data_IF_714960834556
#
_entry.id   IF_714960834556
#
_cell.length_a   1.000
_cell.length_b   1.000
_cell.length_c   1.000
_cell.angle_alpha   90.00
_cell.angle_beta   90.00
_cell.angle_gamma   90.00
#
_symmetry.space_group_name_H-M   'P 1'
#
loop_
_entity.id
_entity.type
_entity.pdbx_description
1 polymer ?
#
# COMPACT_ATOMS: atom_id res chain seq x y z
N UNK A 1 69.54 -26.79 -4.28
CA UNK A 1 68.66 -25.47 -3.98
C UNK A 1 67.48 -25.53 -4.59
N UNK A 2 66.38 -26.25 -3.85
CA UNK A 2 65.36 -26.53 -4.05
C UNK A 2 63.85 -25.56 -3.89
N UNK A 3 63.72 -25.54 -4.96
CA UNK A 3 62.19 -24.36 -5.19
C UNK A 3 60.84 -24.79 -4.60
N UNK A 4 60.51 -24.82 -4.13
CA UNK A 4 59.02 -25.10 -3.58
C UNK A 4 57.82 -24.06 -4.10
N UNK A 5 57.27 -25.16 -4.93
CA UNK A 5 56.15 -24.72 -5.75
C UNK A 5 54.65 -24.60 -4.56
N UNK A 6 54.52 -23.12 -4.73
CA UNK A 6 53.35 -22.57 -3.50
C UNK A 6 52.07 -23.01 -4.63
N UNK A 7 51.39 -23.98 -4.33
CA UNK A 7 49.97 -24.62 -4.55
C UNK A 7 48.88 -23.16 -4.30
N UNK A 8 48.54 -22.42 -5.10
CA UNK A 8 47.29 -21.63 -5.19
C UNK A 8 45.90 -22.57 -4.73
N UNK A 9 45.52 -22.20 -3.73
CA UNK A 9 43.95 -22.34 -3.43
C UNK A 9 43.09 -21.68 -4.69
N UNK A 10 42.17 -23.20 -5.19
CA UNK A 10 41.01 -22.61 -6.12
C UNK A 10 40.29 -21.56 -5.17
N UNK A 11 39.76 -20.44 -6.22
CA UNK A 11 39.26 -19.33 -5.91
C UNK A 11 37.79 -19.79 -5.52
N UNK A 12 36.81 -19.28 -4.91
CA UNK A 12 35.67 -20.03 -5.06
C UNK A 12 34.32 -19.30 -6.22
N UNK A 13 34.04 -20.70 -6.57
CA UNK A 13 33.01 -20.57 -8.09
C UNK A 13 32.08 -19.52 -7.92
N UNK A 14 32.59 -18.60 -8.60
CA UNK A 14 31.39 -17.78 -8.88
C UNK A 14 29.78 -17.47 -9.08
N UNK A 15 29.46 -18.97 -9.13
CA UNK A 15 27.83 -19.60 -9.00
C UNK A 15 27.40 -19.27 -7.38
N UNK A 16 28.33 -19.49 -6.18
CA UNK A 16 28.01 -19.42 -4.86
C UNK A 16 27.24 -17.71 -4.17
N UNK A 17 27.88 -16.68 -5.02
CA UNK A 17 27.68 -15.54 -4.63
C UNK A 17 26.60 -14.52 -5.50
N UNK A 18 26.57 -15.25 -6.88
CA UNK A 18 25.35 -15.04 -7.67
C UNK A 18 24.28 -15.55 -7.40
N UNK A 19 23.90 -17.02 -6.53
CA UNK A 19 22.83 -17.63 -6.11
C UNK A 19 22.29 -16.65 -4.62
N UNK A 20 23.42 -16.65 -3.56
CA UNK A 20 23.41 -15.67 -2.50
C UNK A 20 22.74 -14.16 -2.90
N UNK A 21 23.07 -13.87 -3.82
CA UNK A 21 22.66 -11.75 -4.37
C UNK A 21 21.51 -12.43 -4.64
N UNK A 22 21.26 -13.05 -5.88
CA UNK A 22 19.31 -13.47 -6.22
C UNK A 22 19.08 -13.74 -5.03
N UNK A 23 19.03 -14.84 -3.77
CA UNK A 23 18.16 -14.96 -2.97
C UNK A 23 18.28 -14.01 -2.08
N UNK A 24 18.96 -13.32 -1.20
CA UNK A 24 18.57 -12.21 -0.83
C UNK A 24 17.90 -10.85 -1.51
N UNK A 25 18.01 -11.04 -2.78
CA UNK A 25 17.65 -9.92 -3.84
C UNK A 25 15.92 -9.99 -3.72
N UNK A 26 15.73 -11.88 -3.30
CA UNK A 26 14.75 -12.43 -3.51
C UNK A 26 13.47 -12.12 -2.21
N UNK A 27 14.16 -12.26 -1.46
CA UNK A 27 13.98 -12.07 0.16
C UNK A 27 13.28 -10.80 0.38
N UNK A 28 14.86 -9.56 -0.41
CA UNK A 28 13.67 -8.29 0.19
C UNK A 28 12.82 -8.11 -0.36
N UNK A 29 12.64 -8.51 -2.07
CA UNK A 29 11.85 -8.07 -2.72
C UNK A 29 10.28 -8.64 -2.14
N UNK A 30 10.49 -9.91 -1.21
CA UNK A 30 9.61 -10.41 -0.94
C UNK A 30 8.74 -9.44 0.64
N UNK A 31 10.04 -9.24 1.47
CA UNK A 31 9.99 -8.78 2.10
C UNK A 31 9.28 -7.08 1.98
N UNK A 32 9.69 -6.65 0.96
CA UNK A 32 9.11 -4.93 0.40
C UNK A 32 7.47 -5.39 0.03
N UNK A 33 6.98 -6.57 -0.44
CA UNK A 33 6.27 -6.86 -1.47
C UNK A 33 6.11 -6.57 -2.59
N UNK A 34 7.08 -6.21 -3.00
CA UNK A 34 7.10 -5.92 -4.75
C UNK A 34 6.99 -6.98 -5.51
N UNK A 35 5.37 -7.04 -6.06
CA UNK A 35 5.81 -7.73 -7.39
C UNK A 35 5.35 -7.27 -9.24
N UNK A 36 6.65 -8.17 -9.63
CA UNK A 36 6.84 -7.22 -10.76
C UNK A 36 5.45 -7.50 -11.71
N UNK A 37 5.36 -6.95 -12.65
CA UNK A 37 4.31 -6.38 -13.60
C UNK A 37 4.97 -6.12 -15.48
N UNK A 38 4.06 -7.20 -15.70
CA UNK A 38 4.60 -7.81 -17.25
C UNK A 38 4.29 -6.61 -18.26
N UNK A 39 5.25 -6.41 -19.21
CA UNK A 39 4.63 -5.00 -19.93
C UNK A 39 3.34 -5.30 -20.91
N UNK A 40 3.11 -6.47 -21.05
CA UNK A 40 2.30 -7.25 -21.91
C UNK A 40 0.71 -6.30 -20.56
N UNK A 41 0.63 -6.74 -19.40
CA UNK A 41 -0.38 -6.23 -18.65
C UNK A 41 -0.26 -4.63 -18.43
N UNK A 42 1.39 -3.82 -18.15
CA UNK A 42 0.76 -2.75 -18.34
C UNK A 42 0.60 -2.11 -19.35
N UNK A 43 0.66 -2.82 -20.96
CA UNK A 43 0.47 -2.02 -22.22
C UNK A 43 -1.26 -2.22 -22.86
N UNK A 44 -1.65 -3.62 -22.04
CA UNK A 44 -2.89 -3.71 -21.75
C UNK A 44 -4.14 -2.73 -20.96
N UNK A 45 -3.13 -2.22 -19.58
CA UNK A 45 -3.52 -1.05 -18.73
C UNK A 45 -3.47 0.36 -19.73
N UNK A 46 -2.38 0.84 -20.16
CA UNK A 46 -2.46 1.84 -21.35
C UNK A 46 -3.79 2.18 -22.35
N UNK A 47 -4.02 0.53 -23.01
CA UNK A 47 -4.78 0.94 -23.93
C UNK A 47 -5.87 1.21 -23.74
N UNK A 48 -6.83 0.40 -22.43
CA UNK A 48 -7.60 0.44 -21.67
C UNK A 48 -8.08 1.61 -21.37
N UNK A 49 -7.12 2.71 -20.42
CA UNK A 49 -6.99 3.67 -20.12
C UNK A 49 -7.66 4.92 -21.40
N UNK A 50 -6.80 4.33 -23.13
CA UNK A 50 -7.08 5.58 -23.60
C UNK A 50 -8.30 5.32 -24.35
N UNK A 51 -8.91 3.57 -24.47
CA UNK A 51 -10.81 3.62 -24.68
C UNK A 51 -11.12 4.36 -23.88
N UNK A 52 -10.71 3.83 -22.70
CA UNK A 52 -11.48 4.70 -21.58
C UNK A 52 -11.99 6.34 -21.46
N UNK A 53 -10.70 6.77 -21.96
CA UNK A 53 -10.55 8.19 -22.41
C UNK A 53 -11.31 8.59 -23.56
N UNK A 54 -11.38 7.79 -24.70
CA UNK A 54 -12.10 8.23 -25.92
C UNK A 54 -10.88 8.95 -27.17
N UNK A 55 -9.96 8.88 -26.44
CA UNK A 55 -8.73 9.66 -27.51
C UNK A 55 -7.16 9.03 -26.75
N UNK A 56 -6.20 9.63 -27.74
CA UNK A 56 -4.51 9.58 -26.89
C UNK A 56 -5.01 10.96 -25.90
N UNK A 57 -4.40 10.42 -25.06
CA UNK A 57 -3.95 11.37 -24.10
C UNK A 57 -2.95 12.71 -24.51
N UNK A 58 -3.11 13.74 -24.40
CA UNK A 58 -2.51 15.27 -24.62
C UNK A 58 -1.48 15.00 -24.22
N UNK A 59 0.02 15.44 -24.77
CA UNK A 59 1.67 15.53 -24.47
C UNK A 59 2.04 16.10 -22.95
N UNK A 60 0.95 17.11 -22.75
CA UNK A 60 0.69 17.75 -20.98
C UNK A 60 -0.03 17.11 -20.38
N UNK A 61 -0.36 15.55 -20.56
CA UNK A 61 -0.89 15.05 -19.62
C UNK A 61 0.07 14.54 -18.36
N UNK A 62 -0.02 14.56 -17.43
CA UNK A 62 0.94 14.50 -16.28
C UNK A 62 0.54 12.69 -15.59
N UNK A 63 1.35 11.96 -15.52
CA UNK A 63 1.25 10.37 -15.28
C UNK A 63 2.41 10.00 -13.52
N UNK A 64 1.39 9.71 -12.94
CA UNK A 64 2.73 8.84 -11.85
C UNK A 64 2.08 7.43 -11.96
N UNK A 65 3.69 7.09 -11.38
CA UNK A 65 3.24 5.83 -10.61
C UNK A 65 4.00 5.78 -9.48
N UNK A 66 3.00 5.81 -8.10
CA UNK A 66 3.95 6.26 -6.94
C UNK A 66 4.70 4.48 -5.93
N UNK A 67 4.67 3.82 -7.07
CA UNK A 67 5.60 2.58 -6.43
C UNK A 67 6.51 1.76 -7.80
N UNK A 68 6.73 2.84 -8.79
CA UNK A 68 7.11 2.60 -10.18
C UNK A 68 8.25 1.40 -10.44
N UNK A 69 8.91 0.69 -9.30
CA UNK A 69 9.95 -0.40 -9.59
C UNK A 69 10.47 0.05 -10.44
N UNK A 70 10.75 -0.95 -11.75
CA UNK A 70 11.42 -0.15 -12.65
C UNK A 70 10.93 0.33 -14.02
N UNK A 71 9.47 0.88 -13.58
CA UNK A 71 9.25 2.33 -14.42
C UNK A 71 8.18 1.48 -15.59
N UNK A 72 7.81 0.29 -15.32
CA UNK A 72 7.13 0.22 -16.88
C UNK A 72 5.92 0.53 -16.96
N UNK A 73 5.31 1.16 -16.65
CA UNK A 73 3.80 1.74 -16.47
C UNK A 73 4.27 3.01 -17.30
N UNK A 74 5.64 3.77 -16.88
CA UNK A 74 5.93 5.18 -17.37
C UNK A 74 6.30 4.61 -18.76
N UNK A 75 7.64 3.47 -18.92
CA UNK A 75 8.11 3.06 -20.46
C UNK A 75 6.66 2.77 -21.66
N UNK A 76 6.06 2.07 -20.50
CA UNK A 76 4.83 2.20 -21.95
C UNK A 76 4.36 3.33 -22.35
N UNK A 77 3.67 4.94 -21.58
CA UNK A 77 3.27 5.66 -21.33
C UNK A 77 3.78 6.46 -22.59
N UNK A 78 5.52 6.14 -22.19
CA UNK A 78 6.40 6.63 -23.50
C UNK A 78 6.33 6.56 -24.75
N UNK A 79 6.07 5.37 -24.56
CA UNK A 79 6.39 4.59 -25.76
C UNK A 79 5.57 3.93 -26.95
N UNK A 80 4.07 3.95 -25.90
CA UNK A 80 2.88 3.31 -26.70
C UNK A 80 2.22 4.49 -26.71
N UNK A 81 2.22 5.10 -25.07
CA UNK A 81 1.35 6.44 -25.23
C UNK A 81 1.60 7.95 -25.83
N UNK A 82 3.00 7.85 -25.67
CA UNK A 82 3.36 9.13 -26.71
C UNK A 82 3.72 10.37 -26.07
N UNK A 83 3.56 10.15 -24.57
CA UNK A 83 3.43 11.13 -23.26
C UNK A 83 5.17 11.41 -23.17
N UNK A 84 5.36 12.94 -23.36
CA UNK A 84 7.35 13.11 -23.07
C UNK A 84 7.23 12.98 -21.84
N UNK A 85 8.47 12.22 -21.89
CA UNK A 85 9.64 11.71 -20.72
C UNK A 85 9.09 12.63 -19.06
N UNK A 86 9.61 14.10 -19.54
CA UNK A 86 9.33 15.45 -18.32
C UNK A 86 8.29 14.97 -17.91
N UNK A 87 6.95 14.49 -18.42
CA UNK A 87 5.17 14.42 -17.60
C UNK A 87 5.05 13.13 -17.06
N UNK A 88 6.06 12.31 -16.76
CA UNK A 88 5.92 11.16 -16.53
C UNK A 88 7.01 11.07 -14.99
N UNK A 89 6.08 10.60 -13.89
CA UNK A 89 6.62 10.77 -12.54
C UNK A 89 7.00 9.66 -11.97
N UNK A 90 7.73 9.26 -11.04
CA UNK A 90 7.56 7.82 -10.27
C UNK A 90 8.04 8.02 -9.08
N UNK A 91 8.16 7.33 -8.44
CA UNK A 91 9.21 7.31 -6.81
C UNK A 91 8.96 5.89 -6.51
N UNK A 92 9.93 5.19 -6.19
CA UNK A 92 9.99 4.05 -5.15
C UNK A 92 11.60 3.89 -4.61
N UNK A 93 11.01 3.21 -2.99
CA UNK A 93 12.01 3.42 -2.11
C UNK A 93 13.20 1.82 -2.09
N UNK A 94 12.81 1.72 -3.49
CA UNK A 94 14.46 0.98 -3.85
C UNK A 94 15.62 1.32 -4.58
N UNK A 95 16.53 1.64 -3.49
CA UNK A 95 17.64 2.36 -3.86
C UNK A 95 18.74 1.43 -5.44
N UNK A 96 18.17 0.15 -5.46
CA UNK A 96 19.29 -0.76 -6.43
C UNK A 96 18.47 -0.66 -7.94
N UNK A 97 17.39 0.94 -7.60
CA UNK A 97 16.95 0.67 -9.07
C UNK A 97 17.71 2.13 -9.76
N UNK A 98 18.24 2.85 -9.36
CA UNK A 98 19.00 4.03 -8.89
C UNK A 98 19.48 4.12 -10.60
N UNK A 99 20.69 2.79 -10.89
CA UNK A 99 21.57 2.55 -11.90
C UNK A 99 20.53 2.18 -12.67
N UNK A 100 19.35 1.59 -12.91
CA UNK A 100 18.43 1.06 -14.15
C UNK A 100 17.66 2.29 -14.72
N UNK A 101 17.20 2.97 -13.85
CA UNK A 101 16.39 3.97 -14.38
C UNK A 101 17.49 5.43 -15.23
N UNK A 102 18.53 5.25 -14.28
CA UNK A 102 19.74 6.49 -14.99
C UNK A 102 20.25 5.65 -16.62
N UNK A 103 20.19 4.33 -16.71
CA UNK A 103 20.45 4.18 -17.75
C UNK A 103 19.66 3.76 -18.97
N UNK A 104 18.01 3.71 -18.35
CA UNK A 104 16.91 3.32 -19.56
C UNK A 104 16.52 4.52 -20.36
N UNK A 105 17.05 4.23 -21.45
CA UNK A 105 16.53 5.94 -22.59
C UNK A 105 15.06 5.65 -22.44
N UNK A 106 14.24 5.47 -22.52
CA UNK A 106 13.00 5.66 -22.18
C UNK A 106 12.28 6.18 -20.88
N UNK A 107 13.42 5.89 -19.92
CA UNK A 107 13.43 7.12 -18.72
C UNK A 107 14.06 8.00 -18.53
N UNK A 108 14.77 8.50 -19.70
CA UNK A 108 15.43 9.53 -19.86
C UNK A 108 15.16 10.98 -19.74
N UNK A 109 15.45 11.18 -19.12
CA UNK A 109 14.23 12.81 -18.56
C UNK A 109 12.65 12.92 -17.99
N UNK A 110 12.51 11.67 -17.67
CA UNK A 110 11.27 11.16 -16.61
C UNK A 110 11.87 11.83 -15.13
N UNK A 111 10.75 12.29 -14.40
CA UNK A 111 10.70 12.46 -13.12
C UNK A 111 10.70 11.20 -12.09
N UNK A 112 11.97 10.28 -12.54
CA UNK A 112 11.63 9.04 -11.45
C UNK A 112 13.05 9.36 -10.01
N UNK A 113 12.50 8.91 -8.91
CA UNK A 113 12.90 9.50 -7.72
C UNK A 113 13.27 8.61 -6.59
N UNK A 114 13.96 8.25 -5.51
CA UNK A 114 14.44 7.27 -4.58
C UNK A 114 13.61 7.98 -3.55
N UNK A 115 12.18 7.44 -2.96
CA UNK A 115 11.27 8.49 -2.53
C UNK A 115 10.35 7.61 -1.80
N UNK A 116 9.38 7.66 -0.67
CA UNK A 116 8.35 7.02 0.14
C UNK A 116 7.58 7.47 -1.62
N UNK A 117 6.84 6.53 -2.08
CA UNK A 117 5.41 7.20 -2.76
C UNK A 117 4.40 7.81 -1.91
N UNK A 118 4.27 6.94 -0.46
CA UNK A 118 2.68 7.58 0.19
C UNK A 118 3.30 8.94 1.03
N UNK A 119 4.23 9.78 0.63
CA UNK A 119 4.66 10.70 0.79
C UNK A 119 4.19 11.65 -0.38
N UNK A 120 3.93 12.92 -0.02
CA UNK A 120 4.39 14.67 -1.27
C UNK A 120 5.29 14.88 -0.62
N UNK A 121 6.19 15.23 -1.79
CA UNK A 121 7.99 15.88 -1.94
C UNK A 121 7.27 17.07 -3.07
N UNK A 122 6.97 18.28 -2.62
CA UNK A 122 6.83 19.48 -3.41
C UNK A 122 8.34 19.47 -4.00
N UNK A 123 9.42 19.13 -3.82
CA UNK A 123 10.19 19.99 -4.23
C UNK A 123 10.71 18.82 -5.89
N UNK A 124 10.39 17.37 -6.27
CA UNK A 124 9.91 16.66 -7.25
C UNK A 124 8.52 16.49 -7.86
N UNK A 125 7.53 17.49 -7.32
CA UNK A 125 6.57 17.81 -8.05
C UNK A 125 5.52 16.77 -8.10
N UNK A 126 5.93 15.80 -7.05
CA UNK A 126 4.43 14.45 -6.61
C UNK A 126 4.06 15.01 -5.43
N UNK A 127 3.00 16.04 -5.97
CA UNK A 127 1.72 16.16 -5.14
C UNK A 127 0.46 15.81 -5.32
N UNK A 128 -0.76 15.60 -4.04
CA UNK A 128 -1.67 15.44 -4.14
C UNK A 128 -2.48 16.19 -5.35
N UNK A 129 -3.28 15.52 -5.47
CA UNK A 129 -4.17 16.20 -6.93
C UNK A 129 -3.56 16.58 -8.01
N UNK A 130 -2.33 16.25 -8.53
CA UNK A 130 -1.86 17.57 -9.28
C UNK A 130 -1.89 16.32 -10.79
N UNK A 131 -1.92 15.41 -10.62
CA UNK A 131 -1.63 14.14 -12.08
C UNK A 131 -3.03 14.22 -12.43
N UNK A 132 -2.99 14.02 -14.05
CA UNK A 132 -3.88 13.50 -14.94
C UNK A 132 -4.37 11.88 -14.92
N UNK A 133 -3.28 11.44 -14.54
CA UNK A 133 -3.09 9.46 -14.53
C UNK A 133 -2.53 9.22 -13.24
N UNK A 134 -3.02 8.44 -12.87
CA UNK A 134 -2.42 7.65 -11.66
C UNK A 134 -2.30 6.63 -12.07
N UNK A 135 -1.09 5.29 -12.15
CA UNK A 135 -1.13 4.13 -12.76
C UNK A 135 -0.20 3.18 -12.44
N UNK A 136 -0.04 1.60 -11.83
CA UNK A 136 0.53 1.15 -11.23
C UNK A 136 0.37 0.13 -10.91
N UNK A 137 1.25 -0.91 -10.02
CA UNK A 137 0.93 -1.93 -8.73
C UNK A 137 1.76 -1.73 -8.26
N UNK A 138 1.27 -1.22 -6.88
CA UNK A 138 1.32 -0.92 -5.49
C UNK A 138 2.02 -2.30 -4.52
N UNK A 139 2.77 -2.01 -4.04
CA UNK A 139 3.26 -3.56 -3.24
C UNK A 139 2.31 -4.07 -2.42
N UNK A 140 1.89 -5.26 -2.13
CA UNK A 140 1.33 -6.11 -1.49
C UNK A 140 1.86 -7.47 -0.80
N UNK A 141 0.88 -7.12 0.65
CA UNK A 141 1.36 -8.14 1.81
C UNK A 141 2.92 -7.76 2.09
N UNK A 142 3.89 -8.03 2.82
CA UNK A 142 5.24 -7.96 3.65
C UNK A 142 4.83 -6.90 4.86
N UNK A 143 6.21 -6.49 5.24
CA UNK A 143 6.26 -5.73 6.08
C UNK A 143 5.86 -4.32 6.78
N UNK A 144 5.26 -3.85 5.20
CA UNK A 144 4.37 -2.67 5.02
C UNK A 144 4.94 -1.50 6.21
N UNK A 145 3.87 -1.08 7.27
CA UNK A 145 4.10 0.22 7.95
C UNK A 145 4.99 -0.27 9.43
N UNK A 146 4.88 -1.97 9.46
CA UNK A 146 5.52 -2.30 10.91
C UNK A 146 6.51 -1.33 11.70
N UNK A 147 7.55 -0.98 10.97
CA UNK A 147 8.54 0.15 10.99
C UNK A 147 8.12 1.25 12.03
N UNK A 148 6.98 1.47 11.49
CA UNK A 148 6.43 2.58 12.61
C UNK A 148 6.05 2.34 13.97
N UNK A 149 6.42 0.89 14.35
CA UNK A 149 6.18 0.40 15.48
C UNK A 149 7.79 0.76 16.72
N UNK A 150 8.62 0.75 15.81
CA UNK A 150 10.25 1.46 16.06
C UNK A 150 10.23 2.41 17.18
N UNK A 151 9.06 3.19 16.89
CA UNK A 151 8.82 4.50 17.36
C UNK A 151 8.75 4.25 19.38
N UNK A 152 7.88 3.34 19.15
CA UNK A 152 7.33 3.29 20.47
C UNK A 152 7.95 1.95 21.26
N UNK A 153 9.82 1.57 20.77
CA UNK A 153 10.18 1.08 21.43
C UNK A 153 10.81 1.99 22.64
N UNK A 154 11.03 2.22 23.66
CA UNK A 154 12.27 2.29 24.84
C UNK A 154 13.41 1.79 24.89
N UNK A 155 14.49 2.68 24.64
CA UNK A 155 15.84 2.53 25.11
C UNK A 155 15.76 1.67 26.57
N UNK A 156 16.55 1.00 26.13
CA UNK A 156 16.90 -0.38 27.60
C UNK A 156 17.12 0.44 29.06
N UNK A 157 17.70 1.34 28.98
CA UNK A 157 18.01 2.06 29.95
C UNK A 157 17.26 2.67 30.96
N UNK A 158 15.91 2.57 30.60
CA UNK A 158 14.64 3.19 31.35
C UNK A 158 13.85 1.18 31.81
N UNK A 159 14.26 0.42 31.71
CA UNK A 159 14.01 -0.85 32.01
C UNK A 159 15.18 -0.99 33.49
N UNK A 160 14.55 -0.04 34.58
CA UNK A 160 15.52 -0.41 35.48
C UNK A 160 14.68 -1.45 36.66
N UNK A 161 14.99 -2.78 36.74
CA UNK A 161 14.50 -3.12 38.18
C UNK A 161 13.56 -3.52 38.71
N UNK A 162 12.21 -4.05 38.45
CA UNK A 162 11.74 -4.69 38.74
C UNK A 162 12.02 -6.24 38.65
N UNK A 163 13.15 -6.40 40.19
CA UNK A 163 13.37 -8.10 40.21
C UNK A 163 12.22 -8.74 40.04
N UNK A 164 12.63 -9.71 39.83
CA UNK A 164 12.11 -11.20 39.19
C UNK A 164 11.73 -11.77 40.90
N UNK A 165 10.86 -11.62 41.71
CA UNK A 165 11.25 -12.51 42.95
C UNK A 165 10.44 -13.62 42.77
N UNK A 166 9.93 -14.14 41.51
CA UNK A 166 9.20 -15.78 41.86
C UNK A 166 10.15 -16.26 40.16
N UNK A 167 11.52 -17.21 40.74
CA UNK A 167 11.55 -17.93 39.80
C UNK A 167 10.70 -19.39 39.51
N UNK A 168 9.98 -19.82 38.58
CA UNK A 168 9.76 -20.48 38.34
C UNK A 168 9.35 -20.47 36.64
N UNK A 169 10.19 -21.37 36.05
CA UNK A 169 10.24 -21.96 34.65
C UNK A 169 9.55 -21.66 33.33
N UNK A 170 9.67 -20.76 32.41
CA UNK A 170 9.06 -20.91 31.15
C UNK A 170 10.56 -20.91 29.83
N UNK A 171 9.84 -21.65 28.43
CA UNK A 171 10.34 -21.99 28.03
C UNK A 171 11.77 -20.99 27.47
N UNK A 172 12.74 -21.24 27.27
CA UNK A 172 13.74 -20.11 26.14
C UNK A 172 12.95 -20.32 24.93
N UNK A 173 12.40 -19.28 24.38
CA UNK A 173 12.23 -18.54 23.57
C UNK A 173 13.74 -18.04 23.12
N UNK A 174 14.35 -18.13 22.24
CA UNK A 174 15.39 -17.47 21.61
C UNK A 174 15.24 -16.57 21.28
N UNK A 175 15.86 -15.48 22.68
CA UNK A 175 15.88 -14.04 22.33
C UNK A 175 16.42 -13.35 21.06
N UNK A 176 15.43 -13.00 20.41
CA UNK A 176 16.16 -12.15 18.84
C UNK A 176 17.01 -11.23 19.73
N UNK A 177 17.89 -11.20 18.68
CA UNK A 177 19.06 -10.24 19.09
C UNK A 177 18.50 -8.85 18.95
N UNK A 178 19.22 -8.02 19.99
CA UNK A 178 18.35 -6.72 20.65
C UNK A 178 18.78 -5.96 18.93
N UNK A 179 17.71 -5.34 18.21
CA UNK A 179 17.79 -4.37 17.41
C UNK A 179 18.51 -2.86 17.88
N UNK A 180 19.24 -2.34 16.84
CA UNK A 180 19.45 -1.36 17.34
C UNK A 180 18.64 -0.08 17.50
N UNK A 181 18.82 0.74 18.60
CA UNK A 181 18.22 2.14 18.57
C UNK A 181 18.08 2.65 17.31
N UNK A 182 17.13 3.36 17.08
CA UNK A 182 17.04 4.04 15.74
C UNK A 182 17.62 5.40 15.89
N UNK A 183 18.37 5.60 14.70
CA UNK A 183 18.85 7.16 14.40
C UNK A 183 18.46 8.11 14.74
N UNK A 184 18.57 9.82 14.66
CA UNK A 184 17.79 10.46 14.70
C UNK A 184 17.38 10.97 13.36
N UNK A 185 17.75 10.13 12.27
CA UNK A 185 17.04 10.31 11.12
C UNK A 185 16.25 9.51 10.44
N UNK A 186 16.34 7.93 11.40
CA UNK A 186 15.45 7.57 10.95
C UNK A 186 14.00 7.85 11.71
N UNK A 187 14.38 8.24 12.92
CA UNK A 187 13.48 8.69 13.64
C UNK A 187 12.57 9.48 13.22
N UNK A 188 13.27 10.80 12.90
CA UNK A 188 12.40 11.82 11.76
C UNK A 188 11.93 11.39 10.32
N UNK A 189 12.46 10.34 9.78
CA UNK A 189 11.66 9.82 8.65
C UNK A 189 10.26 9.34 9.18
N UNK A 190 10.39 8.25 10.31
CA UNK A 190 9.22 7.72 10.64
C UNK A 190 8.07 9.01 11.43
N UNK A 191 8.49 9.43 12.23
CA UNK A 191 7.54 10.47 12.63
C UNK A 191 7.33 11.44 11.46
N UNK A 192 7.75 11.84 10.32
CA UNK A 192 7.22 12.20 9.04
C UNK A 192 5.76 11.50 8.40
N UNK A 193 6.58 10.38 8.17
CA UNK A 193 5.35 9.06 7.85
C UNK A 193 4.08 9.63 8.50
N UNK A 194 4.41 9.15 9.90
CA UNK A 194 3.32 9.15 10.96
C UNK A 194 2.15 10.50 10.67
N UNK A 195 3.04 11.38 10.48
CA UNK A 195 2.17 12.41 10.50
C UNK A 195 1.62 12.80 8.92
N UNK A 196 2.65 12.56 7.94
CA UNK A 196 1.51 12.54 6.25
C UNK A 196 0.19 11.31 6.22
N UNK A 197 0.55 9.88 6.79
CA UNK A 197 -0.45 9.23 6.99
C UNK A 197 -1.47 9.45 8.31
N UNK A 198 -1.11 10.24 9.42
CA UNK A 198 -2.37 10.19 9.86
C UNK A 198 -3.48 11.12 9.72
N UNK A 199 -2.80 11.75 7.70
CA UNK A 199 -4.12 12.73 6.72
C UNK A 199 -4.72 11.42 6.18
N UNK A 200 -4.87 10.78 6.22
CA UNK A 200 -5.25 9.42 5.35
C UNK A 200 -6.45 9.20 5.70
N UNK A 201 -7.38 8.56 5.31
CA UNK A 201 -8.86 8.00 5.55
C UNK A 201 -8.94 6.58 5.99
N UNK A 202 -8.09 6.11 5.07
CA UNK A 202 -8.12 4.15 5.45
C UNK A 202 -8.02 3.43 7.13
N UNK A 203 -6.85 4.30 7.85
CA UNK A 203 -6.75 3.69 8.46
C UNK A 203 -7.75 4.03 9.59
N UNK A 204 -9.14 5.01 9.28
CA UNK A 204 -9.43 5.40 10.69
C UNK A 204 -11.04 4.71 10.10
N UNK A 205 -11.40 4.01 8.94
CA UNK A 205 -12.55 3.37 9.04
C UNK A 205 -12.65 2.02 9.49
N UNK A 206 -13.55 1.89 10.25
CA UNK A 206 -14.03 0.64 10.88
C UNK A 206 -13.95 -0.55 10.08
N UNK A 207 -13.13 -1.61 10.63
CA UNK A 207 -13.56 -3.00 10.10
C UNK A 207 -14.57 -3.11 11.94
N UNK A 208 -15.46 -3.51 11.56
CA UNK A 208 -16.32 -4.20 13.14
C UNK A 208 -15.69 -5.11 13.36
N UNK A 209 -16.13 -4.34 15.03
CA UNK A 209 -15.09 -5.54 15.95
C UNK A 209 -16.06 -6.71 15.84
N UNK A 210 -14.65 -7.55 15.96
CA UNK A 210 -15.25 -8.84 15.95
C UNK A 210 -15.84 -8.97 17.15
N UNK A 211 -16.86 -10.01 17.72
CA UNK A 211 -17.68 -10.19 18.72
C UNK A 211 -16.19 -10.99 19.47
N UNK A 212 -16.57 -9.92 20.38
CA UNK A 212 -16.12 -10.84 21.90
C UNK A 212 -15.96 -12.14 21.36
N UNK A 213 -15.43 -13.35 21.66
CA UNK A 213 -15.58 -14.48 22.01
C UNK A 213 -16.14 -14.56 22.85
N UNK A 214 -17.14 -15.34 23.39
CA UNK A 214 -18.09 -15.48 23.96
C UNK A 214 -17.22 -16.57 25.27
N UNK A 215 -17.17 -15.19 26.20
CA UNK A 215 -16.50 -16.26 27.58
C UNK A 215 -18.06 -16.85 27.96
N UNK A 216 -17.84 -18.70 27.59
CA UNK A 216 -18.68 -19.60 28.02
C UNK A 216 -18.93 -19.37 29.32
N UNK A 217 -20.13 -18.88 29.94
CA UNK A 217 -20.62 -19.34 31.11
C UNK A 217 -20.41 -20.50 31.78
N UNK A 218 -19.56 -20.39 32.52
CA UNK A 218 -19.54 -21.40 33.57
C UNK A 218 -19.82 -20.84 35.41
N UNK A 219 -21.21 -20.96 35.39
CA UNK A 219 -21.48 -21.67 36.67
C UNK A 219 -21.09 -20.98 38.22
N UNK A 220 -22.26 -20.55 39.02
CA UNK A 220 -22.35 -19.83 40.44
C UNK A 220 -21.79 -21.04 41.15
N UNK A 221 -20.94 -20.00 42.47
CA UNK A 221 -20.76 -20.24 43.67
C UNK A 221 -20.31 -19.38 45.00
N UNK A 222 -21.27 -18.91 45.50
CA UNK A 222 -21.51 -18.41 46.46
C UNK A 222 -20.24 -17.93 47.53
N UNK A 223 -19.89 -17.25 47.70
CA UNK A 223 -19.99 -16.65 49.59
C UNK A 223 -19.07 -15.83 50.27
N UNK A 224 -19.40 -14.17 50.27
CA UNK A 224 -19.37 -13.24 51.33
C UNK A 224 -17.89 -12.13 51.53
N UNK A 225 -18.14 -10.96 52.31
CA UNK A 225 -17.54 -9.95 51.68
C UNK A 225 -16.44 -9.44 52.92
N UNK A 226 -15.55 -8.16 52.40
CA UNK A 226 -15.11 -7.50 52.77
C UNK A 226 -14.35 -6.45 52.43
N UNK A 227 -15.10 -5.35 52.61
CA UNK A 227 -13.98 -3.91 52.20
C UNK A 227 -13.00 -3.77 52.27
N UNK A 228 -12.16 -3.09 52.00
CA UNK A 228 -11.43 -1.73 52.47
C UNK A 228 -9.50 -1.60 51.55
N UNK A 229 -9.00 -0.48 51.22
CA UNK A 229 -8.07 -0.35 50.48
C UNK A 229 -7.63 -0.31 49.42
N UNK A 230 -7.61 0.37 47.60
CA UNK A 230 -6.78 1.46 47.81
C UNK A 230 -7.39 2.01 46.65
N UNK A 231 -7.98 3.21 46.49
CA UNK A 231 -7.62 4.14 45.29
C UNK A 231 -6.40 4.15 44.51
N UNK A 232 -6.29 3.80 43.49
CA UNK A 232 -5.04 3.38 42.37
C UNK A 232 -5.42 3.25 41.20
N UNK A 233 -5.16 4.43 40.39
CA UNK A 233 -4.84 3.84 38.96
C UNK A 233 -6.03 3.17 38.29
N UNK A 234 -6.95 3.35 38.04
CA UNK A 234 -8.06 2.78 36.96
C UNK A 234 -7.90 3.71 35.67
N UNK A 235 -6.32 3.00 35.27
CA UNK A 235 -6.19 2.93 33.75
C UNK A 235 -7.29 2.19 33.25
N UNK A 236 -8.65 2.86 32.79
CA UNK A 236 -9.91 2.83 32.03
C UNK A 236 -9.03 1.97 30.73
N UNK A 237 -9.20 0.62 30.32
CA UNK A 237 -8.58 -0.18 29.15
C UNK A 237 -9.60 0.11 28.08
N UNK A 238 -10.22 0.89 28.09
CA UNK A 238 -11.63 1.28 27.01
C UNK A 238 -10.13 1.58 25.54
N UNK A 239 -11.17 0.34 24.90
CA UNK A 239 -10.57 -0.14 23.38
C UNK A 239 -10.79 1.80 23.25
N UNK A 240 -9.79 2.51 21.94
CA UNK A 240 -9.99 3.46 21.29
C UNK A 240 -11.80 3.55 20.01
N UNK A 241 -12.41 4.44 20.45
CA UNK A 241 -13.35 4.71 19.16
C UNK A 241 -12.85 5.66 17.86
N UNK A 242 -13.85 5.57 16.92
CA UNK A 242 -13.67 6.41 15.39
C UNK A 242 -13.09 7.72 15.75
N UNK A 243 -14.21 8.23 16.64
CA UNK A 243 -13.69 9.59 17.31
C UNK A 243 -12.70 9.99 17.71
N UNK A 244 -12.37 8.89 18.45
CA UNK A 244 -10.71 9.22 19.34
C UNK A 244 -9.56 9.06 18.17
N UNK A 245 -9.82 8.46 17.02
CA UNK A 245 -8.79 8.45 16.03
C UNK A 245 -8.98 9.99 14.90
N UNK A 246 -10.23 10.05 14.98
CA UNK A 246 -10.51 11.60 14.11
C UNK A 246 -9.79 12.72 15.06
N UNK A 247 -9.78 12.23 16.15
CA UNK A 247 -8.79 13.82 17.08
C UNK A 247 -7.23 13.52 16.78
N UNK A 248 -7.17 12.37 17.57
CA UNK A 248 -5.36 12.43 17.12
C UNK A 248 -5.42 12.03 15.92
N UNK A 249 -5.78 12.02 14.89
CA UNK A 249 -5.45 12.65 13.05
C UNK A 249 -5.34 14.13 12.86
N UNK A 250 -6.48 15.14 13.70
CA UNK A 250 -6.30 16.29 13.89
C UNK A 250 -5.28 17.09 14.42
N UNK A 251 -4.72 16.24 15.87
CA UNK A 251 -3.67 16.53 16.57
C UNK A 251 -2.33 16.27 16.03
N UNK A 252 -1.90 14.79 15.53
CA UNK A 252 -1.14 14.68 14.10
C UNK A 252 -0.70 16.11 13.19
N UNK A 253 -1.73 16.05 12.94
CA UNK A 253 -1.71 17.20 11.84
C UNK A 253 -1.60 18.89 11.81
N UNK A 254 -1.98 19.03 13.40
CA UNK A 254 -1.31 20.58 13.86
C UNK A 254 -0.24 20.06 14.68
N UNK A 255 0.66 19.18 14.79
CA UNK A 255 1.62 18.91 15.32
C UNK A 255 2.91 19.69 15.00
N UNK A 256 3.63 20.35 15.71
CA UNK A 256 5.10 21.33 15.06
C UNK A 256 5.95 20.30 14.38
N UNK A 257 6.51 20.76 13.35
CA UNK A 257 7.17 19.72 12.27
C UNK A 257 8.49 19.43 13.17
N UNK A 258 9.14 20.67 14.17
CA UNK A 258 10.14 20.53 14.70
C UNK A 258 9.82 20.22 16.03
N UNK A 259 9.09 19.67 16.50
CA UNK A 259 8.77 18.37 17.65
C UNK A 259 8.51 17.60 18.01
N UNK A 260 9.57 16.92 18.15
CA UNK A 260 9.30 15.17 18.25
C UNK A 260 8.27 14.70 18.52
N UNK A 261 7.39 13.59 18.16
CA UNK A 261 6.07 13.05 18.60
C UNK A 261 6.26 12.51 19.95
N UNK A 262 5.21 12.88 20.74
CA UNK A 262 5.12 12.58 22.55
C UNK A 262 4.39 10.67 22.82
N UNK A 263 5.66 9.87 22.02
CA UNK A 263 4.82 8.59 22.34
C UNK A 263 4.66 8.26 23.91
N UNK A 264 4.94 8.85 24.87
CA UNK A 264 4.27 9.01 26.11
C UNK A 264 2.43 8.83 26.39
N UNK A 265 2.12 9.74 24.85
CA UNK A 265 0.57 9.93 25.18
C UNK A 265 -0.02 8.80 24.17
N UNK A 266 -0.67 8.50 25.15
CA UNK A 266 -1.74 7.25 24.20
C UNK A 266 -2.58 7.27 23.05
N UNK A 267 -3.35 8.26 22.88
CA UNK A 267 -3.92 9.03 21.86
C UNK A 267 -2.46 8.63 20.47
N UNK A 268 -1.21 9.00 20.77
CA UNK A 268 -0.37 8.92 19.57
C UNK A 268 0.00 7.96 19.35
N UNK A 269 0.00 7.01 20.93
CA UNK A 269 1.23 5.68 20.40
C UNK A 269 -0.35 4.51 19.76
N UNK A 270 -1.92 4.93 20.37
CA UNK A 270 -2.68 4.21 19.48
C UNK A 270 -2.88 4.47 17.93
N UNK A 271 -2.94 5.37 17.30
CA UNK A 271 -2.74 6.13 16.04
C UNK A 271 -1.38 5.08 15.73
N UNK A 272 -0.09 5.18 16.16
CA UNK A 272 1.05 4.83 15.67
C UNK A 272 0.81 3.00 15.54
N UNK A 273 -0.26 2.62 16.15
CA UNK A 273 -0.29 1.22 16.24
C UNK A 273 -1.16 1.02 15.19
N UNK A 274 -2.12 1.50 14.62
CA UNK A 274 -3.44 1.32 13.98
C UNK A 274 -3.01 1.46 12.40
N UNK A 275 -1.70 2.52 12.54
CA UNK A 275 -1.44 3.26 11.37
C UNK A 275 -0.57 1.74 10.99
N UNK A 276 0.51 1.19 11.62
CA UNK A 276 1.23 0.30 11.54
C UNK A 276 0.44 -0.79 11.59
N UNK A 277 -0.62 -1.19 11.50
CA UNK A 277 -1.28 -2.20 11.35
C UNK A 277 -2.38 -2.15 10.42
N UNK A 278 -2.04 -1.24 9.28
CA UNK A 278 -2.97 -0.88 8.23
C UNK A 278 -2.11 -1.29 7.18
N UNK A 279 -3.03 -2.34 6.12
CA UNK A 279 -2.25 -3.18 4.80
C UNK A 279 -2.08 -1.68 3.40
N UNK A 280 -0.37 -2.55 3.56
CA UNK A 280 0.45 -1.69 2.57
C UNK A 280 -0.52 -1.12 0.95
N UNK A 281 -0.90 -2.05 0.81
CA UNK A 281 -2.43 -1.94 -0.85
C UNK A 281 -3.39 -0.80 -0.12
N UNK A 282 -3.59 -1.21 0.84
CA UNK A 282 -4.96 0.00 1.37
C UNK A 282 -4.42 1.15 1.63
N UNK A 283 -3.27 2.09 2.13
CA UNK A 283 -2.82 3.56 1.89
C UNK A 283 -2.30 3.79 0.55
N UNK A 284 -1.55 2.84 -0.28
CA UNK A 284 -1.45 2.90 -1.36
C UNK A 284 -3.12 2.98 -2.10
N UNK A 285 -3.96 2.28 -2.37
CA UNK A 285 -5.45 2.88 -3.08
C UNK A 285 -6.30 3.94 -3.02
N UNK A 286 -5.56 4.34 -1.54
CA UNK A 286 -6.09 5.78 -1.20
C UNK A 286 -4.38 6.73 -1.40
N UNK A 287 -3.50 6.56 -1.83
CA UNK A 287 -2.51 7.24 -2.05
C UNK A 287 -2.70 7.82 -4.11
N UNK A 288 -3.40 6.82 -4.92
CA UNK A 288 -3.68 6.77 -5.53
C UNK A 288 -4.61 8.41 -6.22
N UNK A 289 -6.23 7.52 -5.24
CA UNK A 289 -7.01 8.54 -5.11
C UNK A 289 -6.42 10.06 -5.18
N UNK A 290 -5.56 10.47 -4.04
CA UNK A 290 -5.13 11.64 -3.68
C UNK A 290 -4.07 11.98 -4.55
N UNK A 291 -3.67 11.68 -5.41
CA UNK A 291 -2.44 11.94 -6.17
C UNK A 291 -3.38 12.58 -7.78
N UNK A 292 -4.23 11.57 -8.13
CA UNK A 292 -5.18 12.10 -9.61
C UNK A 292 -6.15 13.43 -8.91
N UNK A 293 -6.04 14.32 -9.96
CA UNK A 293 -6.73 15.33 -9.40
C UNK A 293 -8.22 14.88 -9.72
N UNK A 294 -8.94 16.08 -9.95
CA UNK A 294 -10.81 16.10 -10.69
C UNK A 294 -10.89 15.26 -11.56
N UNK A 295 -11.35 14.74 -12.34
CA UNK A 295 -11.74 14.53 -13.63
C UNK A 295 -10.76 13.10 -14.08
N UNK A 296 -9.75 13.55 -13.37
CA UNK A 296 -8.05 12.29 -13.30
C UNK A 296 -8.74 11.00 -13.47
N UNK A 297 -8.04 10.23 -14.36
CA UNK A 297 -8.39 8.48 -14.47
C UNK A 297 -6.72 7.78 -13.70
N UNK A 298 -7.70 6.55 -13.12
CA UNK A 298 -6.98 5.53 -12.00
C UNK A 298 -6.72 4.13 -12.75
N UNK A 299 -5.71 3.77 -12.59
CA UNK A 299 -5.38 2.31 -13.18
C UNK A 299 -4.83 1.86 -11.77
N UNK A 300 -4.99 0.63 -11.40
CA UNK A 300 -4.38 0.25 -10.02
C UNK A 300 -4.51 -1.21 -9.94
N UNK A 301 -3.54 -1.99 -10.01
CA UNK A 301 -3.80 -3.75 -9.74
C UNK A 301 -3.70 -3.53 -8.00
N UNK A 302 -4.98 -3.97 -7.77
CA UNK A 302 -5.23 -4.45 -5.98
C UNK A 302 -5.17 -6.09 -6.24
N UNK A 303 -4.51 -6.87 -4.93
CA UNK A 303 -5.67 -7.64 -4.20
C UNK A 303 -7.05 -7.86 -4.11
N UNK A 304 -7.44 -8.98 -4.13
CA UNK A 304 -9.19 -9.28 -4.41
C UNK A 304 -9.85 -8.53 -2.87
N UNK A 305 -8.62 -8.68 -2.10
CA UNK A 305 -9.02 -8.40 -0.40
C UNK A 305 -10.30 -7.11 -0.60
N UNK A 306 -9.48 -5.79 -1.56
CA UNK A 306 -9.42 -4.56 -1.70
C UNK A 306 -10.95 -4.51 -2.67
N UNK A 307 -11.32 -5.16 -3.14
CA UNK A 307 -12.59 -5.27 -4.03
C UNK A 307 -13.81 -6.26 -3.37
N UNK A 308 -13.46 -6.99 -2.67
CA UNK A 308 -14.69 -7.83 -2.24
C UNK A 308 -14.69 -8.31 -0.87
N UNK A 309 -13.62 -7.90 -0.05
CA UNK A 309 -13.51 -8.52 1.87
C UNK A 309 -14.44 -7.66 2.53
N UNK A 310 -15.82 -8.20 3.26
CA UNK A 310 -16.67 -7.34 4.10
C UNK A 310 -15.56 -6.46 4.96
N UNK A 311 -14.28 -6.49 5.37
CA UNK A 311 -13.55 -5.94 6.46
C UNK A 311 -13.18 -4.51 5.66
N UNK A 312 -12.94 -4.60 4.73
CA UNK A 312 -13.00 -3.35 3.55
C UNK A 312 -14.48 -2.48 3.07
N UNK A 313 -15.71 -2.85 3.23
CA UNK A 313 -16.27 -2.40 3.28
C UNK A 313 -16.33 -0.86 3.34
N UNK A 314 -16.47 -0.52 4.51
CA UNK A 314 -15.90 0.97 4.67
C UNK A 314 -15.19 1.89 4.09
N UNK A 315 -14.17 1.21 3.34
CA UNK A 315 -12.91 1.87 2.16
C UNK A 315 -13.18 1.46 0.78
N UNK A 316 -14.51 0.53 0.51
CA UNK A 316 -15.00 0.62 -0.63
C UNK A 316 -15.94 2.21 -0.77
N UNK A 317 -16.75 1.96 0.07
CA UNK A 317 -17.75 3.48 -0.04
C UNK A 317 -16.57 4.40 0.21
N UNK A 318 -15.62 4.30 0.73
CA UNK A 318 -15.01 5.54 0.80
C UNK A 318 -14.37 5.70 -0.42
N UNK A 319 -13.89 5.19 -1.33
CA UNK A 319 -13.85 4.94 -2.55
C UNK A 319 -14.52 5.85 -3.39
N UNK A 320 -15.54 5.04 -3.10
CA UNK A 320 -16.90 5.56 -4.12
C UNK A 320 -17.65 6.67 -4.04
N UNK A 321 -17.03 7.61 -2.88
CA UNK A 321 -17.24 8.71 -2.63
C UNK A 321 -17.08 9.44 -2.95
N UNK A 322 -15.29 9.11 -3.95
CA UNK A 322 -14.19 10.22 -4.19
C UNK A 322 -13.92 9.73 -5.68
N UNK A 323 -14.15 8.56 -6.10
CA UNK A 323 -14.36 7.67 -7.80
C UNK A 323 -15.26 7.43 -8.00
N UNK A 324 -15.68 7.42 -9.43
CA UNK A 324 -16.67 6.68 -10.18
C UNK A 324 -15.55 5.38 -10.72
N UNK A 325 -16.24 4.24 -10.35
CA UNK A 325 -15.64 2.77 -10.63
C UNK A 325 -16.23 2.75 -12.41
N UNK A 326 -15.42 2.61 -13.17
CA UNK A 326 -15.19 2.39 -14.48
C UNK A 326 -15.26 0.56 -14.98
N UNK A 327 -14.03 0.19 -14.79
CA UNK A 327 -13.87 -0.95 -14.86
C UNK A 327 -13.21 -1.71 -13.96
N UNK A 328 -13.95 -3.18 -14.12
CA UNK A 328 -12.82 -4.05 -13.27
C UNK A 328 -12.53 -5.10 -13.65
N UNK A 329 -11.45 -5.39 -13.80
CA UNK A 329 -11.17 -6.41 -14.60
C UNK A 329 -10.07 -7.44 -14.05
N UNK A 330 -10.55 -9.04 -13.83
CA UNK A 330 -9.91 -9.81 -12.87
C UNK A 330 -8.86 -10.20 -13.65
N UNK A 331 -7.73 -10.61 -13.24
CA UNK A 331 -6.13 -11.01 -13.07
C UNK A 331 -5.89 -12.80 -12.76
N UNK A 332 -5.45 -13.23 -13.92
CA UNK A 332 -5.50 -14.73 -13.52
C UNK A 332 -3.88 -15.06 -12.56
N UNK A 333 -4.74 -15.74 -11.34
CA UNK A 333 -3.60 -15.94 -10.10
C UNK A 333 -2.29 -16.24 -10.65
N UNK A 334 -1.73 -16.72 -12.57
CA UNK A 334 -0.55 -16.84 -12.52
C UNK A 334 -0.35 -15.74 -13.15
N UNK A 335 -0.42 -14.65 -13.25
CA UNK A 335 -0.02 -13.32 -13.98
C UNK A 335 1.50 -13.29 -13.14
N UNK A 336 1.57 -13.38 -11.52
CA UNK A 336 2.55 -12.80 -10.79
C UNK A 336 3.24 -13.70 -10.28
N UNK A 337 3.35 -15.17 -10.66
CA UNK A 337 3.97 -16.21 -9.78
C UNK A 337 5.65 -16.13 -9.85
N UNK A 338 6.12 -15.81 -10.74
CA UNK A 338 7.51 -15.78 -10.26
C UNK A 338 8.20 -15.39 -9.31
N UNK A 339 7.38 -14.45 -8.25
CA UNK A 339 7.95 -14.27 -7.17
C UNK A 339 7.20 -14.61 -5.73
N UNK A 340 6.57 -15.64 -5.78
CA UNK A 340 5.48 -16.11 -4.43
C UNK A 340 3.99 -15.59 -4.26
N UNK A 341 4.04 -14.89 -5.00
CA UNK A 341 1.96 -14.35 -4.65
C UNK A 341 1.30 -15.24 -5.37
N UNK A 342 0.27 -15.85 -4.08
CA UNK A 342 -0.81 -16.49 -4.75
C UNK A 342 -2.26 -15.81 -4.62
N UNK A 343 -1.85 -14.72 -4.43
CA UNK A 343 -3.38 -13.65 -3.94
C UNK A 343 -3.83 -13.45 -5.71
N UNK A 344 -5.55 -13.75 -5.54
CA UNK A 344 -6.08 -13.40 -6.63
C UNK A 344 -6.17 -11.85 -6.97
N UNK A 345 -5.82 -10.94 -7.83
CA UNK A 345 -5.64 -9.60 -8.65
C UNK A 345 -6.77 -9.10 -9.27
N UNK A 346 -6.83 -7.61 -9.21
CA UNK A 346 -7.95 -7.27 -10.34
C UNK A 346 -7.33 -6.08 -10.81
N UNK A 347 -7.47 -5.74 -11.55
CA UNK A 347 -7.21 -4.12 -12.27
C UNK A 347 -8.47 -3.29 -12.59
N UNK A 348 -8.30 -2.09 -11.47
CA UNK A 348 -9.20 -1.27 -11.00
C UNK A 348 -8.72 -0.06 -11.60
N UNK A 349 -10.17 0.22 -13.16
CA UNK A 349 -9.86 1.50 -13.52
C UNK A 349 -11.08 2.81 -12.84
N UNK A 350 -10.87 3.65 -12.68
CA UNK A 350 -11.86 4.97 -12.12
C UNK A 350 -11.13 6.05 -12.76
N UNK A 351 -12.38 7.06 -12.58
CA UNK A 351 -12.11 8.25 -12.34
C UNK A 351 -12.59 8.79 -10.84
N UNK A 352 -11.60 9.46 -10.93
CA UNK A 352 -11.33 10.72 -9.72
C UNK A 352 -12.46 11.73 -9.89
N UNK A 353 -13.80 11.93 -8.62
CA UNK A 353 -14.56 12.55 -8.83
C UNK A 353 -14.05 14.15 -8.87
N UNK A 354 -15.18 14.95 -9.42
CA UNK A 354 -15.53 16.28 -9.59
C UNK A 354 -15.17 17.17 -8.14
N UNK A 355 -16.31 16.45 -7.61
CA UNK A 355 -16.16 16.59 -5.92
C UNK A 355 -16.69 15.51 -4.99
N UNK A 356 -15.66 15.79 -3.87
CA UNK A 356 -15.92 14.33 -2.93
C UNK A 356 -17.52 14.68 -2.89
N UNK A 357 -17.73 12.81 -2.49
CA UNK A 357 -19.59 13.17 -1.63
C UNK A 357 -18.71 13.66 -0.08
N UNK A 358 -19.89 14.19 0.44
CA UNK A 358 -19.48 14.95 1.85
C UNK A 358 -19.25 13.52 3.04
N UNK A 359 -18.60 14.29 4.44
CA UNK A 359 -18.05 13.29 4.87
C UNK A 359 -19.07 11.81 5.85
N UNK A 360 -20.43 11.82 5.00
CA UNK A 360 -21.28 10.72 5.86
C UNK A 360 -20.90 9.43 5.09
N UNK A 361 -19.77 9.65 3.93
CA UNK A 361 -19.85 8.53 3.03
C UNK A 361 -18.48 7.19 3.01
N UNK A 362 -18.60 7.07 4.21
CA UNK A 362 -17.23 5.92 5.00
C UNK A 362 -17.56 5.07 6.04
N UNK A 363 -19.57 4.80 5.78
CA UNK A 363 -20.23 3.93 6.22
C UNK A 363 -20.86 2.93 5.44
N UNK A 364 -21.07 1.59 5.81
CA UNK A 364 -21.71 0.82 4.96
C UNK A 364 -23.56 1.21 4.79
N UNK A 365 -24.04 2.07 5.65
CA UNK A 365 -25.38 2.38 5.20
C UNK A 365 -25.25 3.31 4.13
N UNK A 366 -24.10 4.52 3.77
CA UNK A 366 -24.01 5.16 3.37
C UNK A 366 -24.02 4.42 1.59
N UNK A 367 -23.49 3.06 1.33
CA UNK A 367 -24.08 2.60 0.20
C UNK A 367 -25.38 2.16 -0.37
N UNK A 368 -26.26 1.67 0.67
CA UNK A 368 -27.59 1.33 0.71
C UNK A 368 -27.98 2.83 0.37
N UNK A 369 -27.50 3.67 0.96
CA UNK A 369 -28.24 5.25 0.40
C UNK A 369 -27.45 5.77 -0.62
N UNK A 370 -27.31 5.02 -1.42
CA UNK A 370 -26.45 5.67 -3.02
C UNK A 370 -27.99 5.45 -3.79
N UNK A 371 -27.51 7.20 -4.52
CA UNK A 371 -28.69 6.69 -5.79
C UNK A 371 -28.21 5.83 -6.77
N UNK A 372 -29.09 4.84 -7.34
CA UNK A 372 -29.07 4.40 -8.03
C UNK A 372 -28.08 5.00 -9.53
N UNK A 373 -26.83 4.87 -9.49
CA UNK A 373 -26.25 5.20 -10.71
C UNK A 373 -26.45 4.39 -11.63
N UNK A 374 -27.25 4.78 -12.44
CA UNK A 374 -27.42 3.71 -14.10
C UNK A 374 -26.29 3.81 -14.80
N UNK A 375 -24.77 4.38 -14.40
CA UNK A 375 -23.66 3.81 -14.96
C UNK A 375 -23.15 2.71 -14.62
N UNK A 376 -22.64 2.11 -16.42
CA UNK A 376 -22.59 0.58 -16.25
C UNK A 376 -20.64 0.51 -15.89
N UNK A 377 -20.77 -0.57 -15.35
CA UNK A 377 -19.09 -1.06 -15.05
C UNK A 377 -18.76 -1.82 -15.68
N UNK A 378 -17.75 -1.72 -16.77
CA UNK A 378 -17.27 -2.73 -17.31
C UNK A 378 -16.70 -3.90 -16.46
N UNK A 379 -17.01 -5.12 -16.39
CA UNK A 379 -16.50 -6.31 -15.67
C UNK A 379 -16.07 -7.34 -16.41
N UNK A 380 -15.05 -7.68 -16.25
CA UNK A 380 -14.16 -9.03 -17.00
C UNK A 380 -13.82 -9.83 -16.16
N UNK A 381 -13.69 -11.29 -16.48
CA UNK A 381 -13.07 -12.38 -15.58
C UNK A 381 -12.46 -13.24 -16.91
N UNK A 382 -11.13 -13.65 -16.35
CA UNK A 382 -10.27 -14.97 -17.33
C UNK A 382 -11.42 -16.19 -17.02
N UNK A 383 -11.46 -16.80 -18.47
CA UNK A 383 -11.98 -18.27 -18.47
C UNK A 383 -11.29 -19.23 -18.26
N UNK A 384 -10.41 -19.40 -17.08
CA UNK A 384 -9.53 -20.47 -16.88
C UNK A 384 -9.67 -22.00 -17.40
N UNK A 385 -10.22 -22.33 -18.17
CA UNK A 385 -11.00 -23.87 -18.99
C UNK A 385 -10.94 -23.94 -20.80
N UNK A 386 -10.92 -22.86 -20.68
CA UNK A 386 -10.78 -21.84 -22.29
C UNK A 386 -9.60 -22.66 -23.03
N UNK A 387 -9.89 -23.81 -24.43
CA UNK A 387 -8.37 -24.09 -24.82
C UNK A 387 -7.99 -23.51 -25.55
N UNK A 388 -6.41 -23.04 -25.42
CA UNK A 388 -5.72 -22.25 -25.51
C UNK A 388 -5.60 -20.78 -25.15
N UNK A 389 -6.23 -21.07 -23.76
CA UNK A 389 -5.99 -19.82 -22.76
C UNK A 389 -4.31 -19.46 -22.67
N UNK A 390 -4.25 -17.82 -22.48
CA UNK A 390 -3.25 -16.95 -22.50
C UNK A 390 -3.57 -16.00 -22.03
N UNK A 391 -2.84 -15.13 -21.15
CA UNK A 391 -2.93 -14.04 -20.31
C UNK A 391 -3.12 -13.33 -21.97
N UNK A 392 -2.42 -13.31 -22.97
CA UNK A 392 -2.47 -12.19 -24.15
C UNK A 392 -3.13 -12.43 -24.65
N UNK A 393 -3.86 -13.25 -25.04
CA UNK A 393 -5.48 -13.36 -25.64
C UNK A 393 -6.38 -13.42 -24.98
N UNK A 394 -6.56 -13.20 -23.53
CA UNK A 394 -7.09 -12.73 -22.31
C UNK A 394 -7.43 -11.65 -22.26
N UNK A 395 -6.48 -10.71 -22.35
CA UNK A 395 -6.21 -9.38 -22.59
C UNK A 395 -6.59 -8.45 -23.66
N UNK A 396 -6.28 -9.65 -24.76
CA UNK A 396 -6.34 -8.98 -25.98
C UNK A 396 -8.41 -8.88 -26.35
N UNK A 397 -8.65 -10.18 -25.97
CA UNK A 397 -10.19 -9.89 -26.04
C UNK A 397 -11.23 -9.03 -25.53
N UNK A 398 -10.40 -8.32 -23.92
CA UNK A 398 -10.65 -7.91 -23.11
C UNK A 398 -10.97 -6.62 -23.82
N UNK A 399 -9.79 -6.09 -24.49
CA UNK A 399 -9.51 -5.03 -24.96
C UNK A 399 -10.86 -4.87 -26.19
N UNK A 400 -10.42 -5.64 -27.02
CA UNK A 400 -11.71 -5.68 -28.18
C UNK A 400 -13.14 -5.81 -27.88
N UNK A 401 -13.51 -6.29 -26.73
CA UNK A 401 -14.96 -5.99 -26.10
C UNK A 401 -15.00 -4.38 -25.30
N UNK A 402 -13.53 -4.01 -24.72
CA UNK A 402 -13.82 -2.42 -24.16
C UNK A 402 -14.34 -1.99 -25.64
N UNK A 403 -13.64 -1.91 -26.16
CA UNK A 403 -13.86 -0.94 -27.59
C UNK A 403 -14.71 -1.50 -28.10
N UNK A 404 -15.48 -2.38 -28.78
CA UNK A 404 -16.92 -2.61 -29.26
C UNK A 404 -17.76 -1.69 -28.44
N UNK A 405 -17.74 -2.22 -26.78
CA UNK A 405 -18.51 -1.52 -25.94
C UNK A 405 -18.21 0.13 -25.54
N UNK A 406 -17.72 0.82 -26.05
CA UNK A 406 -17.32 2.27 -25.36
C UNK A 406 -18.47 3.03 -24.94
N UNK A 407 -19.15 3.24 -26.04
CA UNK A 407 -20.09 3.95 -25.97
C UNK A 407 -21.76 3.49 -24.82
N UNK A 408 -21.46 2.38 -24.43
CA UNK A 408 -22.37 2.26 -23.62
C UNK A 408 -21.61 2.24 -22.50
N UNK A 409 -20.65 1.96 -22.12
CA UNK A 409 -20.20 2.20 -21.06
C UNK A 409 -19.47 3.55 -20.46
N UNK A 410 -18.34 4.02 -21.61
CA UNK A 410 -17.95 5.12 -21.01
C UNK A 410 -18.37 6.46 -22.31
N UNK A 411 -20.02 6.94 -22.65
CA UNK A 411 -19.94 7.90 -23.45
C UNK A 411 -19.23 8.94 -23.36
N UNK A 412 -19.11 9.93 -24.22
CA UNK A 412 -18.64 11.44 -23.78
C UNK A 412 -19.32 11.96 -23.10
N UNK A 413 -19.33 12.83 -22.36
CA UNK A 413 -19.96 13.93 -21.66
C UNK A 413 -20.52 14.89 -22.38
N UNK A 414 -21.72 15.17 -22.93
CA UNK A 414 -22.17 16.17 -23.78
C UNK A 414 -21.60 17.73 -23.67
#
# INVERSE_FOLDING_TARGET
MNAATARLKPSPPQSAAAAEASTSSLERRRALGQFFTSPEVAAFIWDLLEVIHGQRFAPQTRLIDPACGEGVFLRVAHERGGLPANSLFGADIDESLLSGWQADPLLCGANVHLLNGLLDDPATGIEEGTFHIAAGNPPFSGNGLRDLLRLLEEPEAARHEEQDLFEAGCLKEEAQPARPLLSRRERAELERLVRTLSQYSCWRLEAKPEPALDMEDEDQTESAPGELFAAGVLNDRRRPTLSDFEQAARLLAQWPLNRPLDTSRTEIRDTIRRLASTAIEVMFTERFVRLTRPGGLIAIIVPESIVASDRLASFRTWLLGRMDLLASISLPQKVFTGVGANAKTSIIFARRREQDRVNGWCSPEALERMPDSDRPIFLAAPRLDAPGFTVESYLARVLEDARRERETFWPQEK
#
